data_IF_078750100887
#
_entry.id   IF_078750100887
#
_cell.length_a   1.000
_cell.length_b   1.000
_cell.length_c   1.000
_cell.angle_alpha   90.00
_cell.angle_beta   90.00
_cell.angle_gamma   90.00
#
_symmetry.space_group_name_H-M   'P 1'
#
loop_
_entity.id
_entity.type
_entity.pdbx_description
1 polymer ?
#
# COMPACT_ATOMS: atom_id res chain seq x y z
N UNK A 1 -51.33 -51.65 2.09
CA UNK A 1 -50.99 -50.68 1.46
C UNK A 1 -49.77 -49.70 2.12
N UNK A 2 -48.86 -49.46 1.53
CA UNK A 2 -47.35 -48.80 2.08
C UNK A 2 -46.99 -47.80 2.58
N UNK A 3 -46.49 -47.35 4.01
CA UNK A 3 -46.88 -46.01 4.25
C UNK A 3 -45.81 -45.40 3.58
N UNK A 4 -46.37 -43.70 3.15
CA UNK A 4 -45.44 -42.84 2.46
C UNK A 4 -44.28 -42.56 3.32
N UNK A 5 -43.13 -42.18 3.16
CA UNK A 5 -41.85 -41.58 3.78
C UNK A 5 -41.80 -39.97 3.74
N UNK A 6 -41.89 -39.12 4.57
CA UNK A 6 -41.71 -38.04 4.84
C UNK A 6 -40.32 -37.57 4.31
N UNK A 7 -40.90 -36.37 3.52
CA UNK A 7 -39.40 -35.63 2.30
C UNK A 7 -39.02 -34.51 3.36
N UNK A 8 -37.38 -34.96 3.58
CA UNK A 8 -36.46 -34.17 4.60
C UNK A 8 -36.68 -33.19 4.01
N UNK A 9 -37.62 -32.00 4.99
CA UNK A 9 -37.50 -30.27 4.49
C UNK A 9 -35.73 -29.84 4.96
N UNK A 10 -35.01 -29.85 4.10
CA UNK A 10 -33.53 -29.25 4.25
C UNK A 10 -34.03 -27.12 4.85
N UNK A 11 -33.79 -27.29 6.02
CA UNK A 11 -34.01 -25.68 6.59
C UNK A 11 -33.17 -25.11 6.19
N UNK A 12 -33.34 -24.03 5.08
CA UNK A 12 -32.52 -23.00 4.99
C UNK A 12 -32.58 -21.79 6.07
N UNK A 13 -30.97 -21.46 5.82
CA UNK A 13 -30.99 -20.38 6.70
C UNK A 13 -31.84 -19.44 6.52
N UNK A 14 -32.17 -18.81 7.83
CA UNK A 14 -33.11 -17.88 8.22
C UNK A 14 -32.51 -16.26 7.04
N UNK A 15 -33.13 -15.94 6.25
CA UNK A 15 -32.96 -15.23 5.52
C UNK A 15 -32.64 -13.68 6.11
N UNK A 16 -33.38 -13.31 7.22
CA UNK A 16 -33.02 -11.98 7.91
C UNK A 16 -31.48 -12.73 8.76
N UNK A 17 -30.93 -13.59 8.84
CA UNK A 17 -29.62 -14.19 9.25
C UNK A 17 -28.76 -14.04 8.48
N UNK A 18 -28.62 -14.22 7.20
CA UNK A 18 -28.21 -13.81 5.73
C UNK A 18 -27.78 -12.37 5.49
N UNK A 19 -28.65 -10.88 5.53
CA UNK A 19 -28.98 -10.13 5.54
C UNK A 19 -27.79 -9.39 6.60
N UNK A 20 -28.10 -9.55 7.32
CA UNK A 20 -27.54 -9.36 9.09
C UNK A 20 -25.84 -9.31 8.16
N UNK A 21 -25.48 -10.68 8.23
CA UNK A 21 -24.13 -11.55 8.08
C UNK A 21 -23.56 -10.90 7.07
N UNK A 22 -24.35 -10.50 5.85
CA UNK A 22 -24.12 -9.41 4.04
C UNK A 22 -23.40 -8.30 4.57
N UNK A 23 -24.26 -7.45 5.72
CA UNK A 23 -24.03 -6.25 5.89
C UNK A 23 -22.86 -6.22 6.41
N UNK A 24 -22.65 -6.89 7.47
CA UNK A 24 -21.29 -6.86 8.58
C UNK A 24 -20.20 -7.20 7.57
N UNK A 25 -20.01 -8.36 6.60
CA UNK A 25 -18.99 -8.68 5.50
C UNK A 25 -19.06 -7.31 4.49
N UNK A 26 -20.13 -6.76 4.21
CA UNK A 26 -19.39 -5.43 3.42
C UNK A 26 -19.31 -4.19 3.90
N UNK A 27 -19.49 -3.75 5.18
CA UNK A 27 -19.10 -2.71 6.04
C UNK A 27 -17.35 -3.46 6.26
N UNK A 28 -17.06 -4.56 6.53
CA UNK A 28 -15.66 -5.12 6.98
C UNK A 28 -14.98 -5.30 5.25
N UNK A 29 -15.24 -4.95 4.49
CA UNK A 29 -14.34 -5.07 3.06
C UNK A 29 -14.74 -3.91 2.69
N UNK A 30 -15.25 -2.68 3.18
CA UNK A 30 -15.09 -1.20 3.11
C UNK A 30 -14.20 -0.73 3.63
N UNK A 31 -13.95 -1.25 5.11
CA UNK A 31 -13.25 -0.59 5.99
C UNK A 31 -11.68 -1.09 5.78
N UNK A 32 -11.55 -2.39 4.94
CA UNK A 32 -10.03 -3.00 4.84
C UNK A 32 -9.89 -2.18 3.46
N UNK A 33 -10.68 -1.54 2.32
CA UNK A 33 -10.41 -1.24 1.11
C UNK A 33 -10.07 0.14 1.67
N UNK A 34 -10.58 0.64 1.80
CA UNK A 34 -10.03 2.17 2.98
C UNK A 34 -8.69 1.93 3.21
N UNK A 35 -8.24 1.11 4.16
CA UNK A 35 -7.13 1.30 5.05
C UNK A 35 -6.25 0.89 3.97
N UNK A 36 -6.12 -0.17 3.10
CA UNK A 36 -5.47 -0.34 1.74
C UNK A 36 -5.31 1.11 1.13
N UNK A 37 -5.54 1.49 0.55
CA UNK A 37 -5.67 2.67 -0.46
C UNK A 37 -5.33 3.35 0.69
N UNK A 38 -5.58 4.26 1.89
CA UNK A 38 -4.63 4.75 2.63
C UNK A 38 -3.20 4.63 2.79
N UNK A 39 -2.92 3.43 2.55
CA UNK A 39 -1.62 3.09 3.02
C UNK A 39 -0.87 2.65 1.72
N UNK A 40 -1.49 2.62 0.24
CA UNK A 40 -1.23 2.72 -0.81
C UNK A 40 -0.30 4.10 -0.92
N UNK A 41 -1.55 5.17 -0.54
CA UNK A 41 -1.34 6.26 -0.87
C UNK A 41 -0.47 7.43 -0.15
N UNK A 42 0.00 6.40 1.24
CA UNK A 42 0.98 7.30 1.88
C UNK A 42 2.61 6.63 1.46
N UNK A 43 2.25 5.01 1.00
CA UNK A 43 3.66 4.63 0.06
C UNK A 43 4.15 5.12 -1.12
N UNK A 44 3.07 6.15 -2.03
CA UNK A 44 3.45 5.89 -3.26
C UNK A 44 3.80 7.34 -3.30
N UNK A 45 2.89 8.28 -2.23
CA UNK A 45 3.49 10.03 -1.64
C UNK A 45 4.66 10.03 -1.47
N UNK A 46 5.47 9.05 -0.49
CA UNK A 46 6.42 9.18 0.33
C UNK A 46 7.81 8.88 -1.02
N UNK A 47 7.42 8.15 -1.78
CA UNK A 47 8.02 7.86 -2.87
C UNK A 47 8.17 8.83 -3.71
N UNK A 48 7.21 9.68 -4.06
CA UNK A 48 7.50 10.94 -4.77
C UNK A 48 8.18 12.27 -4.04
N UNK A 49 8.18 11.80 -2.53
CA UNK A 49 9.15 12.77 -1.64
C UNK A 49 10.32 12.58 -1.76
N UNK A 50 11.13 12.17 -2.52
CA UNK A 50 12.72 12.29 -2.74
C UNK A 50 12.75 12.58 -4.51
N UNK A 51 13.45 13.95 -4.77
CA UNK A 51 14.08 13.83 -5.92
C UNK A 51 15.13 14.73 -6.03
N UNK A 52 16.59 13.71 -6.24
CA UNK A 52 17.83 13.87 -6.16
C UNK A 52 17.92 14.90 -7.57
N UNK A 53 18.34 16.44 -7.26
CA UNK A 53 19.08 16.58 -8.24
C UNK A 53 20.79 17.10 -8.20
N UNK A 54 21.38 16.87 -9.06
CA UNK A 54 22.65 17.29 -9.18
C UNK A 54 22.94 19.09 -9.68
N UNK A 55 23.58 19.50 -8.54
CA UNK A 55 23.73 21.09 -8.58
C UNK A 55 24.97 21.55 -8.96
N UNK A 56 26.22 21.06 -8.78
CA UNK A 56 27.37 21.36 -9.16
C UNK A 56 28.48 20.18 -8.58
N UNK A 57 29.75 19.96 -9.48
CA UNK A 57 30.62 19.02 -9.40
C UNK A 57 31.88 20.30 -9.67
N UNK A 58 32.60 20.09 -8.54
CA UNK A 58 33.86 20.40 -8.35
C UNK A 58 35.02 19.96 -8.24
N UNK A 59 35.86 19.17 -9.44
CA UNK A 59 37.18 18.84 -9.48
C UNK A 59 38.54 19.25 -8.63
N UNK A 60 38.59 18.89 -7.98
CA UNK A 60 39.98 19.25 -6.91
C UNK A 60 41.51 19.16 -7.58
N UNK A 61 41.77 19.88 -7.76
CA UNK A 61 43.16 19.44 -8.35
C UNK A 61 44.08 18.51 -7.83
N UNK A 62 44.75 17.85 -8.98
CA UNK A 62 46.00 16.57 -9.11
C UNK A 62 46.47 16.21 -7.86
N UNK A 63 46.82 17.08 -7.20
CA UNK A 63 47.10 16.81 -5.85
C UNK A 63 46.39 16.00 -4.72
N UNK A 64 45.30 16.06 -4.75
CA UNK A 64 44.21 15.60 -3.79
C UNK A 64 43.09 14.65 -4.62
N UNK A 65 43.26 13.96 -5.06
CA UNK A 65 42.01 12.90 -5.89
C UNK A 65 40.74 13.01 -5.21
N UNK A 66 39.98 14.50 -5.47
CA UNK A 66 38.56 14.54 -4.34
C UNK A 66 37.78 15.45 -5.62
N UNK A 67 36.45 14.46 -5.34
CA UNK A 67 35.61 14.98 -6.26
C UNK A 67 34.52 15.94 -5.10
N UNK A 68 34.21 17.16 -5.18
CA UNK A 68 32.69 17.66 -4.61
C UNK A 68 31.49 17.75 -5.58
N UNK A 69 30.49 16.97 -4.64
CA UNK A 69 29.35 16.89 -5.61
C UNK A 69 28.16 17.61 -4.61
N UNK A 70 27.49 18.47 -5.21
CA UNK A 70 26.65 19.13 -4.53
C UNK A 70 25.23 18.49 -4.72
N UNK A 71 24.70 17.88 -4.15
CA UNK A 71 23.21 17.24 -4.75
C UNK A 71 22.43 18.09 -3.33
N UNK A 72 20.97 17.97 -4.41
CA UNK A 72 19.96 18.83 -3.05
C UNK A 72 18.79 17.57 -3.50
N UNK A 73 18.15 17.63 -2.37
CA UNK A 73 16.82 17.01 -2.40
C UNK A 73 15.47 17.85 -2.63
N UNK A 74 14.98 18.29 -3.44
CA UNK A 74 13.70 19.00 -3.75
C UNK A 74 12.47 18.67 -3.30
N UNK A 75 12.47 18.06 -2.24
CA UNK A 75 11.30 17.21 -1.79
C UNK A 75 11.57 16.67 -0.06
N UNK A 76 10.38 16.52 0.41
CA UNK A 76 10.24 16.58 1.92
C UNK A 76 10.75 15.27 2.74
N UNK A 77 11.06 14.30 1.86
CA UNK A 77 11.27 12.77 2.03
C UNK A 77 12.47 12.71 2.11
N UNK A 78 13.45 11.89 3.36
CA UNK A 78 14.96 11.51 3.33
C UNK A 78 15.38 10.98 2.50
N UNK A 79 16.26 11.14 1.47
CA UNK A 79 17.30 10.38 0.71
C UNK A 79 18.58 9.81 1.20
N UNK A 80 18.76 8.46 0.69
CA UNK A 80 20.20 7.76 1.08
C UNK A 80 21.12 7.54 -0.14
N UNK A 81 22.30 7.77 0.31
CA UNK A 81 23.16 7.22 -0.53
C UNK A 81 23.53 6.58 -0.52
N UNK A 82 22.88 5.16 -1.87
CA UNK A 82 23.44 3.96 -1.98
C UNK A 82 24.94 3.69 -2.90
N UNK A 83 25.28 4.20 -3.23
CA UNK A 83 26.21 3.97 -3.88
C UNK A 83 26.93 4.88 -4.80
N UNK A 84 28.51 5.73 -5.17
CA UNK A 84 28.80 6.14 -5.70
C UNK A 84 29.26 5.41 -7.17
N UNK A 85 29.64 5.27 -8.24
CA UNK A 85 29.89 4.58 -9.41
C UNK A 85 31.29 5.68 -10.28
#
# INVERSE_FOLDING_TARGET
MKPANPSKAHKGISPILATLLLVVIAVAAALISYAWIMSYLTATGEQAGVTLSKDAVSWLNSTDYKIVVYVRNTCTSQAKISAIY
#
